data_IF_438448425488
#
_entry.id   IF_438448425488
#
_cell.length_a   1.000
_cell.length_b   1.000
_cell.length_c   1.000
_cell.angle_alpha   90.00
_cell.angle_beta   90.00
_cell.angle_gamma   90.00
#
_symmetry.space_group_name_H-M   'P 1'
#
loop_
_entity.id
_entity.type
_entity.pdbx_description
1 polymer ?
#
# COMPACT_ATOMS: atom_id res chain seq x y z
N UNK A 1 9.06 -5.82 2.59
CA UNK A 1 8.05 -6.67 3.22
C UNK A 1 9.32 -7.76 4.18
N UNK A 2 9.78 -8.36 3.07
CA UNK A 2 10.52 -9.65 3.58
C UNK A 2 11.80 -8.97 4.34
N UNK A 3 12.52 -8.33 3.54
CA UNK A 3 13.55 -6.88 4.34
C UNK A 3 13.37 -6.21 5.50
N UNK A 4 12.50 -6.57 6.06
CA UNK A 4 11.93 -5.27 6.92
C UNK A 4 12.59 -5.70 7.79
N UNK A 5 12.77 -4.48 9.06
CA UNK A 5 14.04 -4.53 9.99
C UNK A 5 12.79 -5.20 11.51
N UNK A 6 11.68 -4.92 11.52
CA UNK A 6 11.19 -5.04 12.20
C UNK A 6 9.32 -6.28 11.89
N UNK A 7 9.59 -7.09 11.56
CA UNK A 7 8.89 -8.09 11.42
C UNK A 7 7.85 -8.43 11.65
N UNK A 8 8.28 -8.12 13.07
CA UNK A 8 6.35 -8.34 14.10
C UNK A 8 5.50 -7.15 14.22
N UNK A 9 5.89 -5.95 13.22
CA UNK A 9 4.96 -5.05 13.49
C UNK A 9 3.87 -5.60 12.38
N UNK A 10 3.15 -4.28 12.15
CA UNK A 10 2.60 -4.03 10.48
C UNK A 10 3.22 -3.77 9.76
N UNK A 11 2.96 -4.57 8.61
CA UNK A 11 4.22 -3.82 7.34
C UNK A 11 3.09 -3.15 6.09
N UNK A 12 2.98 -1.99 6.03
CA UNK A 12 2.42 -1.91 4.29
C UNK A 12 3.10 -1.77 3.45
N UNK A 13 2.61 -1.53 2.22
CA UNK A 13 3.51 -1.36 0.93
C UNK A 13 2.48 -0.80 -0.16
N UNK A 14 2.69 -0.88 -1.43
CA UNK A 14 2.49 -0.74 -1.79
C UNK A 14 2.54 -1.46 -3.63
N UNK A 15 1.79 -2.33 -4.58
CA UNK A 15 2.39 -3.14 -5.33
C UNK A 15 1.95 -2.83 -6.78
N UNK A 16 2.68 -2.28 -7.42
CA UNK A 16 2.32 -1.56 -8.91
C UNK A 16 3.39 -2.32 -10.19
N UNK A 17 2.37 -2.54 -11.17
CA UNK A 17 3.37 -2.43 -12.38
C UNK A 17 3.43 -1.39 -13.29
N UNK A 18 2.89 -0.06 -12.98
CA UNK A 18 2.24 1.28 -14.00
C UNK A 18 1.17 1.10 -14.17
N UNK A 19 0.57 0.34 -14.69
CA UNK A 19 -0.84 0.05 -14.90
C UNK A 19 -1.89 -0.30 -13.88
N UNK A 20 -1.90 -0.87 -13.17
CA UNK A 20 -2.30 -1.87 -11.92
C UNK A 20 -1.68 -1.23 -10.51
N UNK A 21 -2.59 -1.03 -9.78
CA UNK A 21 -2.56 -0.42 -8.01
C UNK A 21 -2.73 -1.01 -7.23
N UNK A 22 -2.07 -1.79 -5.91
CA UNK A 22 -2.63 -2.78 -4.78
C UNK A 22 -2.19 -2.11 -3.61
N UNK A 23 -2.69 -1.48 -2.98
CA UNK A 23 -1.78 -1.93 -1.11
C UNK A 23 -2.25 -3.07 -0.96
N UNK A 24 -0.90 -3.21 0.22
CA UNK A 24 -0.91 -4.39 0.75
C UNK A 24 -0.16 -4.18 2.36
N UNK A 25 -1.61 -4.86 3.19
CA UNK A 25 -0.41 -5.03 4.44
C UNK A 25 -0.47 -6.32 5.01
N UNK A 26 0.43 -6.69 5.71
CA UNK A 26 1.29 -7.77 6.19
C UNK A 26 0.86 -7.89 8.27
N UNK A 27 0.93 -8.76 8.32
CA UNK A 27 0.45 -9.42 9.57
C UNK A 27 1.73 -10.88 9.95
N UNK A 28 2.74 -10.46 11.02
CA UNK A 28 3.31 -11.99 11.01
C UNK A 28 3.19 -11.96 12.64
N UNK A 29 1.83 -13.04 12.75
CA UNK A 29 1.34 -13.94 14.06
C UNK A 29 2.69 -15.18 14.09
N UNK A 30 1.99 -16.42 13.35
CA UNK A 30 2.81 -16.94 12.82
C UNK A 30 3.82 -17.41 11.67
N UNK A 31 2.41 -17.40 10.70
CA UNK A 31 2.95 -16.84 9.36
C UNK A 31 2.56 -15.43 8.81
N UNK A 32 3.01 -15.20 7.41
CA UNK A 32 3.04 -14.13 6.72
C UNK A 32 1.58 -14.04 6.39
N UNK A 33 0.23 -13.11 6.91
CA UNK A 33 -0.64 -12.85 6.18
C UNK A 33 -1.20 -11.80 5.55
N UNK A 34 -1.73 -11.98 4.36
CA UNK A 34 -1.71 -10.63 3.62
C UNK A 34 -3.02 -10.09 2.90
N UNK A 35 -3.27 -8.79 3.73
CA UNK A 35 -4.75 -8.08 3.08
C UNK A 35 -4.51 -7.37 1.76
N UNK A 36 -4.75 -7.33 1.26
CA UNK A 36 -5.04 -6.59 -0.32
C UNK A 36 -6.31 -5.55 -0.42
N UNK A 37 -6.48 -4.29 -1.33
CA UNK A 37 -7.36 -3.69 -1.29
C UNK A 37 -7.72 -4.09 -2.49
N UNK A 38 -8.70 -3.18 -2.88
CA UNK A 38 -9.12 -3.49 -4.32
C UNK A 38 -7.70 -3.18 -5.29
N UNK A 39 -7.90 -3.60 -6.15
CA UNK A 39 -7.24 -3.66 -7.92
C UNK A 39 -7.58 -2.16 -8.25
N UNK A 40 -6.36 -1.33 -7.90
CA UNK A 40 -6.68 0.28 -8.27
C UNK A 40 -6.16 0.27 -10.11
N UNK A 41 -6.75 0.78 -10.89
CA UNK A 41 -6.18 0.95 -12.53
C UNK A 41 -6.50 2.00 -12.84
N UNK A 42 -5.05 2.72 -14.03
CA UNK A 42 -5.11 4.09 -14.53
C UNK A 42 -5.99 4.01 -15.19
N UNK A 43 -6.69 3.00 -16.10
CA UNK A 43 -7.38 2.80 -17.33
C UNK A 43 -8.94 2.89 -16.30
N UNK A 44 -9.31 3.01 -15.54
CA UNK A 44 -10.71 2.78 -15.06
C UNK A 44 -11.34 3.87 -14.90
N UNK A 45 -12.60 4.16 -15.70
CA UNK A 45 -13.19 5.30 -16.00
C UNK A 45 -13.15 5.94 -14.53
N UNK A 46 -12.78 7.76 -14.79
CA UNK A 46 -12.56 8.44 -13.43
C UNK A 46 -11.02 8.25 -12.77
N UNK A 47 -10.37 7.73 -13.31
CA UNK A 47 -9.00 7.39 -13.21
C UNK A 47 -8.58 7.23 -11.80
N UNK A 48 -8.31 6.23 -11.25
CA UNK A 48 -8.17 5.73 -9.99
C UNK A 48 -6.59 6.14 -9.34
N UNK A 49 -5.95 6.81 -9.97
CA UNK A 49 -4.51 7.27 -10.30
C UNK A 49 -4.76 8.48 -9.05
N UNK A 50 -5.95 9.22 -9.07
CA UNK A 50 -6.37 10.52 -8.08
C UNK A 50 -6.23 10.36 -7.07
N UNK A 51 -6.89 8.35 -6.43
CA UNK A 51 -7.20 8.11 -5.35
C UNK A 51 -6.14 7.70 -4.50
N UNK A 52 -5.26 7.12 -5.64
CA UNK A 52 -3.73 6.31 -4.82
C UNK A 52 -3.31 7.47 -4.91
N UNK A 53 -2.59 8.74 -4.86
CA UNK A 53 -1.89 9.57 -4.96
C UNK A 53 -2.32 10.65 -3.87
N UNK A 54 -3.40 10.27 -3.55
CA UNK A 54 -4.43 11.39 -2.43
C UNK A 54 -3.66 10.63 -1.05
N UNK A 55 -4.07 9.33 -0.86
CA UNK A 55 -3.31 8.27 0.05
C UNK A 55 -1.86 8.29 0.01
N UNK A 56 -1.04 8.29 -0.67
CA UNK A 56 0.33 8.42 -0.56
C UNK A 56 0.73 10.38 -0.08
N UNK A 57 -0.10 10.90 -0.47
CA UNK A 57 0.07 12.19 -0.15
C UNK A 57 0.18 12.44 1.79
N UNK A 58 -1.12 11.60 1.87
CA UNK A 58 -2.23 11.54 3.60
C UNK A 58 -0.52 11.04 3.98
N UNK A 59 -0.06 9.76 3.81
CA UNK A 59 0.58 9.20 4.45
C UNK A 59 2.12 10.08 4.33
N UNK A 60 2.62 10.76 3.55
CA UNK A 60 3.68 11.24 3.09
C UNK A 60 3.80 12.79 4.31
N UNK A 61 2.25 13.41 4.49
CA UNK A 61 1.96 14.07 5.56
C UNK A 61 2.34 13.52 6.83
N UNK A 62 1.73 12.42 7.18
CA UNK A 62 1.73 12.05 8.40
C UNK A 62 3.34 11.29 8.66
N UNK A 63 4.18 11.45 7.78
CA UNK A 63 6.01 10.80 8.30
C UNK A 63 6.17 12.13 8.09
N UNK A 64 6.30 13.32 7.70
CA UNK A 64 6.97 14.38 7.57
C UNK A 64 6.15 15.30 8.62
N UNK A 65 5.28 15.39 8.89
CA UNK A 65 4.46 16.08 10.42
C UNK A 65 4.15 15.02 11.64
N UNK A 66 4.86 14.59 11.83
CA UNK A 66 4.21 13.18 13.07
C UNK A 66 3.61 13.27 14.47
#
# INVERSE_FOLDING_TARGET
>A
MMGSPHPEKLIFGLITNGRFLIFIKMTRQDAPKYALSKVFSILNPGNDLYEVLKVLKQLGELVLNP
#
